data_IF_234392107794
#
_entry.id   IF_234392107794
#
_cell.length_a   1.000
_cell.length_b   1.000
_cell.length_c   1.000
_cell.angle_alpha   90.00
_cell.angle_beta   90.00
_cell.angle_gamma   90.00
#
_symmetry.space_group_name_H-M   'P 1'
#
loop_
_entity.id
_entity.type
_entity.pdbx_description
1 polymer ?
#
# COMPACT_ATOMS: atom_id res chain seq x y z
N UNK A 1 13.79 7.15 49.90
CA UNK A 1 12.39 6.23 49.29
C UNK A 1 12.00 6.52 47.87
N UNK A 2 12.18 7.04 46.97
CA UNK A 2 12.11 8.17 46.26
C UNK A 2 12.24 7.53 45.24
N UNK A 3 13.08 6.30 44.64
CA UNK A 3 13.10 5.62 43.52
C UNK A 3 12.70 4.58 43.94
N UNK A 4 11.70 4.30 44.50
CA UNK A 4 10.62 3.11 44.40
C UNK A 4 9.66 3.81 43.57
N UNK A 5 9.24 4.70 43.52
CA UNK A 5 7.91 5.48 42.63
C UNK A 5 8.24 5.65 41.55
N UNK A 6 9.64 5.93 41.03
CA UNK A 6 9.76 6.19 39.37
C UNK A 6 10.03 4.56 38.79
N UNK A 7 9.91 3.77 39.02
CA UNK A 7 10.07 2.45 38.58
C UNK A 7 8.68 1.53 38.09
N UNK A 8 7.87 2.53 39.19
CA UNK A 8 6.20 2.04 39.35
C UNK A 8 5.59 2.81 37.67
N UNK A 9 6.08 4.30 37.92
CA UNK A 9 5.32 5.01 36.89
C UNK A 9 5.22 4.32 35.05
N UNK A 10 7.15 4.07 34.66
CA UNK A 10 8.12 3.37 33.95
C UNK A 10 7.19 1.83 33.14
N UNK A 11 6.86 1.15 34.42
CA UNK A 11 6.14 0.31 34.31
C UNK A 11 4.54 0.19 33.85
N UNK A 12 3.59 1.37 34.39
CA UNK A 12 2.32 1.60 33.85
C UNK A 12 2.74 2.11 32.78
N UNK A 13 4.07 3.20 32.26
CA UNK A 13 3.57 3.30 31.25
C UNK A 13 3.87 2.67 29.80
N UNK A 14 4.29 1.56 30.19
CA UNK A 14 5.14 0.65 29.03
C UNK A 14 3.85 -0.81 29.09
N UNK A 15 2.63 -0.66 30.13
CA UNK A 15 1.85 -1.81 30.15
C UNK A 15 0.77 -0.97 29.01
N UNK A 16 0.99 0.51 29.57
CA UNK A 16 -0.14 1.35 28.59
C UNK A 16 0.00 1.30 27.32
N UNK A 17 0.97 1.48 26.92
CA UNK A 17 1.74 1.51 25.16
C UNK A 17 1.30 0.10 24.78
N UNK A 18 1.44 -0.89 25.34
CA UNK A 18 1.29 -2.00 24.56
C UNK A 18 -0.28 -2.22 24.82
N UNK A 19 -1.18 -1.97 25.53
CA UNK A 19 -2.42 -2.12 25.56
C UNK A 19 -2.85 -1.05 24.33
N UNK A 20 -2.54 0.11 24.28
CA UNK A 20 -2.75 0.74 23.33
C UNK A 20 -2.30 0.18 21.82
N UNK A 21 -1.13 -0.45 21.95
CA UNK A 21 -0.59 -1.33 20.29
C UNK A 21 -1.72 -2.37 19.90
N UNK A 22 -2.15 -3.18 21.36
CA UNK A 22 -3.23 -4.23 21.22
C UNK A 22 -4.23 -3.69 20.56
N UNK A 23 -4.65 -2.62 20.81
CA UNK A 23 -6.32 -2.19 20.76
C UNK A 23 -6.03 -1.75 19.52
N UNK A 24 -5.21 -0.92 18.89
CA UNK A 24 -4.53 -0.64 17.57
C UNK A 24 -4.40 -1.87 16.38
N UNK A 25 -4.13 -3.17 17.07
CA UNK A 25 -3.79 -4.14 15.86
C UNK A 25 -5.28 -5.03 16.24
N UNK A 26 -5.94 -5.35 17.07
CA UNK A 26 -7.30 -5.31 16.91
C UNK A 26 -8.57 -4.99 16.14
N UNK A 27 -8.27 -3.19 15.91
CA UNK A 27 -8.74 -2.42 15.06
C UNK A 27 -8.17 -2.71 13.87
N UNK A 28 -7.49 -2.52 13.41
CA UNK A 28 -6.42 -3.09 11.63
C UNK A 28 -6.79 -4.30 11.55
N UNK A 29 -6.77 -5.42 12.30
CA UNK A 29 -7.30 -6.95 11.65
C UNK A 29 -9.25 -6.82 11.82
N UNK A 30 -10.01 -6.02 12.22
CA UNK A 30 -11.06 -5.98 12.19
C UNK A 30 -11.70 -5.16 10.63
N UNK A 31 -10.86 -3.79 10.61
CA UNK A 31 -11.30 -3.34 9.47
C UNK A 31 -10.97 -4.35 7.97
N UNK A 32 -9.78 -4.87 7.99
CA UNK A 32 -9.03 -5.56 7.20
C UNK A 32 -10.01 -6.96 6.98
N UNK A 33 -10.28 -7.41 8.12
CA UNK A 33 -11.33 -8.94 8.10
C UNK A 33 -12.56 -8.66 7.31
N UNK A 34 -13.22 -7.44 7.87
CA UNK A 34 -14.68 -6.76 6.88
C UNK A 34 -14.53 -6.48 5.54
N UNK A 35 -13.65 -5.70 5.11
CA UNK A 35 -13.46 -5.35 4.32
C UNK A 35 -13.01 -7.39 3.53
N UNK A 36 -12.23 -7.67 3.80
CA UNK A 36 -12.11 -9.15 3.33
C UNK A 36 -13.67 -9.82 3.16
N UNK A 37 -14.15 -10.54 3.98
CA UNK A 37 -15.37 -10.62 3.71
C UNK A 37 -16.90 -9.70 2.45
N UNK A 38 -16.37 -8.31 2.88
CA UNK A 38 -17.17 -7.80 1.85
C UNK A 38 -16.76 -7.98 0.11
N UNK A 39 -15.57 -8.40 0.32
CA UNK A 39 -14.80 -8.07 -0.87
C UNK A 39 -14.79 -10.01 -1.79
N UNK A 40 -14.69 -11.01 -0.37
CA UNK A 40 -14.84 -11.97 -0.89
C UNK A 40 -16.30 -12.49 -1.36
N UNK A 41 -17.05 -12.30 -0.54
CA UNK A 41 -19.18 -12.11 -1.06
C UNK A 41 -18.90 -11.47 -2.26
N UNK A 42 -18.24 -10.90 -2.80
CA UNK A 42 -18.80 -9.98 -3.93
C UNK A 42 -17.89 -10.86 -5.45
N UNK A 43 -16.17 -11.18 -4.87
CA UNK A 43 -15.87 -12.01 -5.79
C UNK A 43 -16.50 -13.19 -6.05
N UNK A 44 -17.33 -13.81 -5.02
CA UNK A 44 -17.66 -15.20 -5.52
C UNK A 44 -19.17 -14.77 -6.31
N UNK A 45 -19.86 -13.82 -6.02
CA UNK A 45 -21.05 -13.55 -7.09
C UNK A 45 -20.04 -13.11 -8.53
N UNK A 46 -18.95 -12.49 -8.17
CA UNK A 46 -18.43 -12.13 -9.98
C UNK A 46 -17.57 -13.30 -10.64
N UNK A 47 -17.46 -13.97 -9.86
CA UNK A 47 -16.90 -15.16 -10.63
C UNK A 47 -18.53 -16.36 -11.09
N UNK A 48 -19.50 -16.03 -10.10
CA UNK A 48 -20.61 -17.13 -10.86
C UNK A 48 -21.17 -16.19 -12.25
N UNK A 49 -20.89 -15.01 -11.80
CA UNK A 49 -21.54 -13.82 -13.22
C UNK A 49 -20.43 -13.98 -14.23
N UNK A 50 -18.83 -14.36 -14.21
CA UNK A 50 -17.88 -14.17 -15.47
C UNK A 50 -18.01 -15.73 -15.82
N UNK A 51 -18.52 -16.40 -15.12
CA UNK A 51 -18.59 -17.79 -16.03
C UNK A 51 -19.86 -17.67 -16.67
N UNK A 52 -20.90 -17.30 -16.50
CA UNK A 52 -21.88 -17.24 -17.27
C UNK A 52 -21.90 -16.33 -18.69
N UNK A 53 -20.82 -15.31 -18.73
CA UNK A 53 -21.30 -13.96 -19.57
C UNK A 53 -19.74 -14.34 -20.32
N UNK A 54 -18.40 -14.86 -19.81
CA UNK A 54 -17.05 -15.07 -20.56
C UNK A 54 -16.88 -16.58 -20.88
N UNK A 55 -16.80 -17.01 -22.26
CA UNK A 55 -16.49 -18.13 -22.56
C UNK A 55 -15.19 -18.32 -21.52
N UNK A 56 -13.93 -17.33 -21.63
CA UNK A 56 -12.89 -17.68 -21.19
C UNK A 56 -12.59 -17.71 -19.75
N UNK A 57 -13.55 -17.43 -18.90
CA UNK A 57 -13.78 -17.87 -17.72
C UNK A 57 -13.69 -19.19 -17.35
N UNK A 58 -15.36 -19.71 -17.84
CA UNK A 58 -15.35 -21.22 -18.20
C UNK A 58 -14.11 -22.34 -18.62
N UNK A 59 -13.01 -21.65 -19.17
CA UNK A 59 -11.96 -22.28 -19.91
C UNK A 59 -10.77 -22.60 -18.61
N UNK A 60 -11.06 -21.42 -17.79
CA UNK A 60 -9.98 -21.53 -16.60
C UNK A 60 -10.21 -22.69 -15.81
N UNK A 61 -8.60 -23.36 -15.42
CA UNK A 61 -9.08 -24.66 -14.50
C UNK A 61 -8.96 -24.14 -13.19
N UNK A 62 -10.30 -24.94 -12.60
CA UNK A 62 -10.33 -24.63 -11.32
C UNK A 62 -9.53 -23.91 -10.31
N UNK A 63 -7.78 -24.15 -10.40
CA UNK A 63 -6.65 -23.56 -9.17
C UNK A 63 -6.27 -22.20 -9.72
N UNK A 64 -6.97 -21.90 -10.62
CA UNK A 64 -6.49 -20.70 -11.54
C UNK A 64 -7.68 -19.83 -11.19
N UNK A 65 -8.24 -20.21 -11.18
CA UNK A 65 -9.87 -19.34 -10.05
C UNK A 65 -9.77 -19.24 -8.82
N UNK A 66 -9.43 -19.85 -8.23
CA UNK A 66 -9.15 -20.17 -6.82
C UNK A 66 -8.24 -19.51 -6.49
N UNK A 67 -6.86 -19.35 -7.13
CA UNK A 67 -5.31 -18.22 -6.77
C UNK A 67 -6.65 -16.52 -7.25
N UNK A 68 -7.04 -16.22 -8.64
CA UNK A 68 -7.77 -15.15 -8.83
C UNK A 68 -8.11 -14.58 -7.08
N UNK A 69 -9.37 -15.59 -7.00
CA UNK A 69 -9.84 -15.49 -5.80
C UNK A 69 -9.30 -14.99 -4.70
N UNK A 70 -8.44 -15.80 -4.10
CA UNK A 70 -7.64 -15.39 -2.72
C UNK A 70 -6.85 -14.07 -3.08
N UNK A 71 -6.39 -13.90 -4.36
CA UNK A 71 -5.34 -12.82 -5.04
C UNK A 71 -6.41 -11.48 -4.28
N UNK A 72 -7.61 -11.47 -4.85
CA UNK A 72 -8.50 -10.51 -4.60
C UNK A 72 -8.61 -10.31 -3.04
N UNK A 73 -9.29 -11.34 -2.82
CA UNK A 73 -9.77 -11.44 -1.07
C UNK A 73 -8.15 -11.22 -0.32
N UNK A 74 -6.66 -11.56 -0.43
CA UNK A 74 -5.83 -10.52 0.03
C UNK A 74 -5.74 -9.83 -0.30
N UNK A 75 -5.65 -9.08 -1.23
CA UNK A 75 -5.68 -7.71 -1.79
C UNK A 75 -6.27 -6.91 -1.06
N UNK A 76 -7.98 -7.09 -0.81
CA UNK A 76 -8.80 -5.98 -0.63
C UNK A 76 -8.34 -6.15 0.97
N UNK A 77 -8.31 -7.16 1.92
CA UNK A 77 -7.36 -7.48 3.12
C UNK A 77 -6.44 -6.38 3.63
N UNK A 78 -5.33 -6.50 3.01
CA UNK A 78 -4.08 -6.07 3.11
C UNK A 78 -4.56 -4.23 2.73
N UNK A 79 -5.13 -3.76 1.63
CA UNK A 79 -5.68 -2.37 1.61
C UNK A 79 -6.69 -1.50 2.81
N UNK A 80 -7.61 -2.30 3.51
CA UNK A 80 -8.07 -1.93 4.41
C UNK A 80 -7.62 -1.76 5.62
N UNK A 81 -6.43 -2.88 5.63
CA UNK A 81 -5.89 -2.44 7.29
C UNK A 81 -4.46 -1.45 6.88
N UNK A 82 -4.05 -1.68 5.70
CA UNK A 82 -2.93 -0.70 5.73
C UNK A 82 -4.00 1.05 5.58
N UNK A 83 -5.41 1.25 5.58
CA UNK A 83 -6.41 2.20 5.41
C UNK A 83 -5.63 2.87 7.14
N UNK A 84 -6.48 1.45 7.63
CA UNK A 84 -6.72 1.53 9.11
C UNK A 84 -5.91 2.14 10.34
N UNK A 85 -4.76 1.65 9.44
CA UNK A 85 -3.36 1.76 10.50
C UNK A 85 -3.14 3.42 10.51
N UNK A 86 -3.45 3.57 8.84
CA UNK A 86 -3.05 4.98 9.07
C UNK A 86 -3.75 5.51 9.57
N UNK A 87 -5.24 5.52 9.73
CA UNK A 87 -6.13 6.41 10.30
C UNK A 87 -5.83 6.46 12.19
N UNK A 88 -5.07 5.03 12.54
CA UNK A 88 -4.93 5.07 14.10
C UNK A 88 -3.93 5.87 14.38
N UNK A 89 -2.72 6.08 13.10
CA UNK A 89 -1.35 6.69 13.55
C UNK A 89 -1.68 8.01 13.22
N UNK A 90 -3.33 8.34 12.43
CA UNK A 90 -3.10 9.93 12.37
C UNK A 90 -4.00 10.61 13.69
N UNK A 91 -4.95 9.53 14.20
CA UNK A 91 -5.80 9.81 15.53
C UNK A 91 -4.76 10.18 16.64
N UNK A 92 -3.91 8.98 16.73
CA UNK A 92 -2.47 9.15 17.87
C UNK A 92 -1.95 10.39 17.34
N UNK A 93 -1.55 10.73 16.30
CA UNK A 93 -0.67 12.15 16.08
C UNK A 93 -1.56 12.72 16.02
N UNK A 94 -2.93 13.39 15.98
CA UNK A 94 -3.70 14.58 16.29
C UNK A 94 -3.84 14.46 17.93
N UNK A 95 -3.95 13.08 18.74
CA UNK A 95 -3.81 13.34 20.56
C UNK A 95 -2.52 14.04 20.79
N UNK A 96 -1.38 13.46 20.40
CA UNK A 96 -0.04 14.27 21.37
C UNK A 96 0.56 15.29 20.34
N UNK A 97 0.02 15.20 19.32
CA UNK A 97 0.69 16.58 18.86
C UNK A 97 0.07 17.68 19.84
N UNK A 98 1.29 19.11 20.15
CA UNK A 98 0.55 20.39 20.77
C UNK A 98 0.06 21.16 19.69
N UNK A 99 0.04 20.47 18.11
CA UNK A 99 -0.34 21.91 17.16
C UNK A 99 -1.63 21.76 17.30
N UNK A 100 -2.20 23.01 17.14
CA UNK A 100 -3.99 23.38 17.58
C UNK A 100 -4.52 22.47 16.21
N UNK A 101 -4.70 21.62 16.50
CA UNK A 101 -5.49 20.36 15.40
C UNK A 101 -7.14 21.20 14.65
N UNK A 102 -7.64 21.79 15.36
CA UNK A 102 -8.92 22.56 15.55
C UNK A 102 -8.76 23.70 14.37
N UNK A 103 -7.54 24.72 14.78
CA UNK A 103 -7.09 25.83 13.79
C UNK A 103 -6.91 25.24 12.55
N UNK A 104 -6.13 24.06 12.18
CA UNK A 104 -6.09 23.84 11.08
C UNK A 104 -7.39 23.03 10.46
N UNK A 105 -7.74 22.67 10.76
CA UNK A 105 -9.29 21.91 10.10
C UNK A 105 -10.06 23.21 9.92
N UNK A 106 -10.39 23.94 11.04
CA UNK A 106 -10.96 25.26 10.58
C UNK A 106 -10.53 26.00 9.47
N UNK A 107 -9.23 25.85 9.27
CA UNK A 107 -8.66 27.12 7.41
C UNK A 107 -8.75 26.03 6.70
N UNK A 108 -8.72 24.62 6.20
CA UNK A 108 -8.76 24.01 5.60
C UNK A 108 -10.40 23.63 5.25
N UNK A 109 -11.61 23.86 6.14
CA UNK A 109 -12.49 24.15 5.67
C UNK A 109 -12.86 25.35 5.29
N UNK A 110 -12.35 26.51 5.77
CA UNK A 110 -12.77 27.77 5.37
C UNK A 110 -11.95 28.04 3.74
N UNK A 111 -10.73 27.17 3.59
CA UNK A 111 -10.35 27.41 2.51
C UNK A 111 -11.17 25.96 1.55
N UNK A 112 -12.32 24.90 1.86
CA UNK A 112 -13.48 24.23 1.03
C UNK A 112 -14.01 25.07 0.57
N UNK A 113 -14.80 25.64 1.96
CA UNK A 113 -16.04 26.74 1.12
C UNK A 113 -15.71 28.33 0.61
N UNK A 114 -14.24 28.53 0.79
CA UNK A 114 -14.28 29.52 -0.01
C UNK A 114 -13.86 29.10 -1.63
N UNK A 115 -13.59 28.21 -2.00
CA UNK A 115 -13.77 27.52 -3.70
C UNK A 115 -15.05 27.61 -3.62
N UNK A 116 -15.29 28.63 -4.70
CA UNK A 116 -16.70 28.79 -5.87
C UNK A 116 -16.17 27.58 -6.63
N UNK A 117 -17.09 26.53 -7.10
CA UNK A 117 -16.97 25.88 -8.03
C UNK A 117 -16.77 26.03 -9.14
N UNK A 118 -15.50 26.35 -9.42
CA UNK A 118 -14.77 26.45 -10.95
C UNK A 118 -13.95 25.06 -11.08
N UNK A 119 -13.89 24.10 -11.51
CA UNK A 119 -13.09 23.32 -11.95
C UNK A 119 -12.00 23.50 -13.14
N UNK A 120 -10.87 24.09 -11.79
CA UNK A 120 -9.94 24.69 -12.60
C UNK A 120 -8.78 23.43 -12.41
N UNK A 121 -7.78 23.65 -13.43
CA UNK A 121 -6.56 23.04 -13.11
C UNK A 121 -5.88 21.96 -12.17
N UNK A 122 -5.72 23.46 -11.22
CA UNK A 122 -5.55 23.26 -9.79
C UNK A 122 -6.45 21.88 -8.66
N UNK A 123 -7.97 21.93 -9.00
CA UNK A 123 -8.83 21.38 -8.21
C UNK A 123 -8.63 19.96 -8.61
N UNK A 124 -8.50 19.02 -9.66
CA UNK A 124 -8.22 17.95 -10.59
C UNK A 124 -6.72 17.85 -10.05
N UNK A 125 -5.87 18.43 -9.50
CA UNK A 125 -4.89 17.90 -8.88
C UNK A 125 -4.94 17.73 -7.71
N UNK A 126 -5.38 19.13 -6.92
CA UNK A 126 -6.16 18.67 -5.84
C UNK A 126 -6.48 16.78 -5.14
N UNK A 127 -7.43 16.41 -6.11
CA UNK A 127 -8.17 15.82 -6.41
C UNK A 127 -7.82 14.46 -6.55
N UNK A 128 -6.94 14.55 -7.61
CA UNK A 128 -5.42 13.60 -7.58
C UNK A 128 -5.22 12.96 -6.05
N UNK A 129 -4.53 14.43 -5.49
CA UNK A 129 -4.05 14.02 -4.47
C UNK A 129 -4.69 13.41 -3.10
N UNK A 130 -6.00 13.64 -2.96
CA UNK A 130 -6.99 12.82 -1.94
C UNK A 130 -7.26 11.74 -2.21
N UNK A 131 -7.43 11.18 -3.68
CA UNK A 131 -7.83 9.98 -4.12
C UNK A 131 -6.14 9.49 -4.51
N UNK A 132 -5.09 9.96 -4.16
CA UNK A 132 -3.92 9.44 -5.23
C UNK A 132 -3.81 7.95 -4.93
N UNK A 133 -4.18 7.43 -3.57
CA UNK A 133 -4.26 5.64 -3.12
C UNK A 133 -4.96 5.45 -4.74
N UNK A 134 -6.30 5.70 -4.55
CA UNK A 134 -7.34 4.87 -5.16
C UNK A 134 -7.07 4.90 -6.88
N UNK A 135 -6.27 6.19 -7.13
CA UNK A 135 -5.93 6.10 -8.29
C UNK A 135 -4.82 5.33 -8.89
N UNK A 136 -3.53 5.23 -7.90
CA UNK A 136 -2.77 4.43 -8.16
C UNK A 136 -3.33 2.71 -8.10
N UNK A 137 -3.64 2.30 -6.93
CA UNK A 137 -4.73 1.21 -7.08
C UNK A 137 -5.46 0.85 -8.02
N UNK A 138 -5.88 1.78 -8.58
CA UNK A 138 -6.75 1.80 -9.98
C UNK A 138 -6.36 1.58 -11.38
N UNK A 139 -4.87 2.24 -11.17
CA UNK A 139 -3.67 2.54 -12.40
C UNK A 139 -3.19 0.48 -12.32
N UNK A 140 -2.77 0.35 -10.97
CA UNK A 140 -1.79 -0.66 -10.77
C UNK A 140 -2.87 -1.87 -11.07
N UNK A 141 -4.32 -1.99 -10.57
CA UNK A 141 -5.11 -3.10 -10.99
C UNK A 141 -5.19 -3.13 -12.68
N UNK A 142 -5.65 -1.84 -13.18
CA UNK A 142 -5.40 -1.23 -14.79
C UNK A 142 -4.74 -2.21 -15.88
N UNK A 143 -3.43 -1.78 -15.07
CA UNK A 143 -2.24 -2.18 -15.97
C UNK A 143 -2.05 -3.55 -15.92
N UNK A 144 -2.56 -4.53 -14.45
CA UNK A 144 -2.81 -5.95 -14.45
C UNK A 144 -3.48 -6.60 -15.32
N UNK A 145 -4.78 -6.15 -15.59
CA UNK A 145 -5.79 -6.18 -16.55
C UNK A 145 -5.36 -6.26 -17.62
N UNK A 146 -4.32 -4.80 -18.10
CA UNK A 146 -3.81 -4.60 -19.30
C UNK A 146 -3.01 -5.53 -19.87
N UNK A 147 -1.83 -5.51 -18.95
CA UNK A 147 -1.27 -6.85 -19.46
C UNK A 147 -1.49 -8.20 -19.56
N UNK A 148 -2.45 -8.90 -18.48
CA UNK A 148 -2.95 -9.68 -18.63
C UNK A 148 -4.11 -9.99 -20.45
N UNK A 149 -4.43 -9.11 -20.41
CA UNK A 149 -5.65 -9.14 -21.72
C UNK A 149 -4.59 -9.20 -22.82
N UNK A 150 -3.73 -8.32 -22.61
CA UNK A 150 -2.18 -8.17 -24.00
C UNK A 150 -1.93 -9.35 -24.20
N UNK A 151 -1.43 -10.18 -22.86
CA UNK A 151 -0.89 -11.54 -23.18
C UNK A 151 -1.19 -12.28 -23.72
N UNK A 152 -2.65 -12.77 -23.17
CA UNK A 152 -4.15 -13.53 -23.61
C UNK A 152 -4.16 -13.28 -25.37
N UNK A 153 -3.82 -12.31 -25.87
CA UNK A 153 -4.16 -12.22 -27.47
C UNK A 153 -3.07 -12.88 -28.06
N UNK A 154 -1.45 -12.50 -27.44
CA UNK A 154 -0.68 -13.19 -28.00
C UNK A 154 -0.71 -14.89 -27.80
N UNK A 155 -0.49 -15.61 -29.42
CA UNK A 155 -0.54 -16.87 -29.11
C UNK A 155 0.56 -18.06 -28.87
N UNK A 156 1.60 -17.22 -28.99
CA UNK A 156 3.16 -17.55 -28.90
C UNK A 156 3.57 -17.76 -27.60
N UNK A 157 2.92 -17.79 -26.76
CA UNK A 157 3.46 -18.05 -25.17
C UNK A 157 2.13 -19.12 -24.38
N UNK A 158 3.22 -20.14 -23.56
CA UNK A 158 2.20 -21.03 -22.87
C UNK A 158 1.20 -20.02 -22.00
N UNK A 159 0.21 -20.70 -21.40
CA UNK A 159 -0.79 -19.63 -19.97
C UNK A 159 -0.52 -19.80 -18.96
N UNK A 160 0.38 -20.56 -18.63
CA UNK A 160 1.44 -20.58 -17.56
C UNK A 160 2.20 -19.86 -17.54
N UNK A 161 3.04 -19.30 -18.51
CA UNK A 161 4.10 -18.58 -18.33
C UNK A 161 3.65 -17.33 -18.34
N UNK A 162 2.34 -16.68 -19.07
CA UNK A 162 1.67 -15.77 -19.40
C UNK A 162 1.23 -15.16 -17.50
N UNK A 163 0.84 -15.81 -16.81
CA UNK A 163 0.53 -15.61 -15.43
C UNK A 163 1.60 -15.31 -14.70
N UNK A 164 3.00 -15.53 -14.79
CA UNK A 164 4.45 -15.72 -14.07
C UNK A 164 4.71 -14.48 -14.17
N UNK A 165 4.80 -14.55 -15.89
CA UNK A 165 5.39 -13.06 -16.35
C UNK A 165 4.80 -11.75 -16.38
N UNK A 166 3.22 -11.45 -16.01
CA UNK A 166 2.57 -10.52 -15.89
C UNK A 166 2.67 -9.72 -15.05
N UNK A 167 3.35 -9.75 -13.33
CA UNK A 167 4.08 -9.17 -12.64
C UNK A 167 5.32 -8.33 -13.04
N UNK A 168 6.28 -9.12 -13.15
CA UNK A 168 7.41 -8.42 -13.92
C UNK A 168 7.30 -7.64 -15.16
N UNK A 169 6.74 -7.74 -15.68
CA UNK A 169 6.48 -6.80 -16.93
C UNK A 169 5.57 -5.40 -16.42
N UNK A 170 5.07 -5.55 -15.38
CA UNK A 170 4.50 -4.17 -14.61
C UNK A 170 4.97 -3.48 -13.31
N UNK A 171 5.57 -4.01 -12.93
CA UNK A 171 7.19 -3.08 -12.43
C UNK A 171 7.95 -2.26 -13.22
N UNK A 172 7.61 -1.07 -13.11
CA UNK A 172 8.29 -0.28 -13.71
C UNK A 172 9.74 -0.15 -13.51
N UNK A 173 9.85 -0.50 -14.48
CA UNK A 173 11.23 -0.61 -14.38
C UNK A 173 12.27 0.68 -14.13
N UNK A 174 12.75 1.05 -12.91
CA UNK A 174 12.81 2.29 -12.20
C UNK A 174 13.72 2.89 -12.93
N UNK A 175 14.17 3.47 -13.84
CA UNK A 175 15.16 4.09 -14.98
C UNK A 175 15.57 4.60 -13.67
N UNK A 176 16.95 3.48 -14.21
CA UNK A 176 18.56 3.69 -13.34
C UNK A 176 18.30 4.90 -12.59
N UNK A 177 18.34 4.98 -11.38
CA UNK A 177 17.86 6.50 -11.15
C UNK A 177 19.37 7.28 -11.07
N UNK A 178 19.70 8.40 -11.65
CA UNK A 178 20.84 9.11 -12.11
C UNK A 178 21.24 9.52 -10.68
N UNK A 179 22.48 8.64 -10.48
CA UNK A 179 23.14 8.66 -8.98
C UNK A 179 23.06 10.10 -8.54
N UNK A 180 22.25 10.30 -7.55
CA UNK A 180 22.63 11.37 -6.88
C UNK A 180 23.83 11.43 -5.97
N UNK A 181 24.62 12.07 -6.34
CA UNK A 181 26.26 12.06 -5.08
C UNK A 181 26.08 12.33 -4.18
N UNK A 182 25.07 13.42 -3.83
CA UNK A 182 24.71 13.40 -2.39
C UNK A 182 24.38 12.07 -0.98
N UNK A 183 23.60 11.30 -1.83
CA UNK A 183 23.09 10.15 -1.28
C UNK A 183 24.33 8.77 -0.53
N UNK A 184 24.95 8.90 -1.89
CA UNK A 184 25.94 8.08 -1.58
C UNK A 184 27.50 8.64 -0.33
N UNK A 185 27.68 10.03 -0.24
CA UNK A 185 28.48 10.70 0.54
C UNK A 185 27.82 10.40 2.12
N UNK A 186 26.45 10.11 2.37
CA UNK A 186 26.27 10.18 3.43
C UNK A 186 25.91 8.36 3.73
N UNK A 187 25.88 7.59 3.06
CA UNK A 187 25.56 6.07 3.16
C UNK A 187 26.76 5.24 2.94
N UNK A 188 27.63 6.06 2.40
CA UNK A 188 28.85 5.04 2.09
C UNK A 188 30.13 6.23 2.47
N UNK A 189 30.31 7.44 2.56
CA UNK A 189 30.99 8.28 3.10
C UNK A 189 31.99 8.54 2.30
N UNK A 190 31.49 8.43 0.85
CA UNK A 190 32.36 8.60 -0.56
C UNK A 190 31.35 8.81 -1.98
N UNK A 191 31.62 9.73 -2.71
CA UNK A 191 30.99 9.81 -4.08
C UNK A 191 31.58 9.17 -5.05
N UNK A 192 32.83 8.55 -4.68
CA UNK A 192 33.76 7.53 -5.49
C UNK A 192 33.00 6.47 -6.15
N UNK A 193 32.13 5.97 -7.32
CA UNK A 193 31.05 5.32 -7.48
C UNK A 193 32.14 3.74 -7.48
N UNK A 194 33.42 3.65 -8.17
CA UNK A 194 34.42 2.61 -7.84
C UNK A 194 34.33 2.28 -6.59
N UNK A 195 34.68 2.82 -5.45
CA UNK A 195 34.66 2.31 -4.10
C UNK A 195 32.99 2.33 -3.60
N UNK A 196 32.38 2.63 -3.89
CA UNK A 196 30.74 1.98 -3.90
C UNK A 196 30.74 0.57 -4.26
N UNK A 197 31.26 0.29 -5.52
CA UNK A 197 31.04 -1.00 -5.91
C UNK A 197 31.96 -2.05 -4.88
N UNK A 198 33.02 -1.25 -4.76
CA UNK A 198 34.08 -2.48 -4.14
C UNK A 198 33.30 -2.68 -2.49
N UNK A 199 33.33 -1.95 -1.64
CA UNK A 199 32.53 -1.93 -0.56
C UNK A 199 31.03 -2.73 -0.41
N UNK A 200 30.29 -2.98 -1.66
CA UNK A 200 28.94 -3.42 -1.93
C UNK A 200 29.27 -4.80 -2.18
N UNK A 201 30.41 -5.24 -3.37
CA UNK A 201 30.79 -6.77 -3.54
C UNK A 201 31.23 -7.19 -1.88
N UNK A 202 32.23 -6.77 -1.08
CA UNK A 202 32.75 -7.05 0.26
C UNK A 202 31.79 -7.33 0.99
N UNK A 203 30.55 -5.85 1.41
CA UNK A 203 29.44 -6.39 1.91
C UNK A 203 28.48 -7.98 1.57
N UNK A 204 28.85 -7.63 0.30
CA UNK A 204 27.95 -9.05 -0.31
C UNK A 204 28.36 -10.43 0.08
N UNK A 205 29.89 -10.66 0.60
CA UNK A 205 30.57 -11.76 0.59
C UNK A 205 30.82 -12.10 2.23
N UNK A 206 30.07 -11.36 2.85
CA UNK A 206 30.11 -12.10 4.30
C UNK A 206 28.94 -12.84 4.76
N UNK A 207 29.28 -13.93 5.20
CA UNK A 207 27.96 -14.72 5.67
C UNK A 207 26.78 -14.18 6.62
N UNK A 208 25.80 -13.79 6.45
CA UNK A 208 24.79 -13.29 7.24
C UNK A 208 24.67 -14.19 8.68
#
# INVERSE_FOLDING_TARGET
MEHYSYNTDKENAHKKRELLRREQDSYVYTQGGKAAALFGSGAVAASFLLERISPFYHRLRIPAKAFLFAGVVTASFFTAADRAAIEVDQKFAKQYSHVDVEQIEQILEARKNAKTFKWTTDDLSEQIKLHRYKLVGGLWSGAMIGTLWYNWRRGDITTAQKVINAPLASTVTEPEEAHDPHYDLIVYGTSDVAKIHEMKAKAMILPQ
#
